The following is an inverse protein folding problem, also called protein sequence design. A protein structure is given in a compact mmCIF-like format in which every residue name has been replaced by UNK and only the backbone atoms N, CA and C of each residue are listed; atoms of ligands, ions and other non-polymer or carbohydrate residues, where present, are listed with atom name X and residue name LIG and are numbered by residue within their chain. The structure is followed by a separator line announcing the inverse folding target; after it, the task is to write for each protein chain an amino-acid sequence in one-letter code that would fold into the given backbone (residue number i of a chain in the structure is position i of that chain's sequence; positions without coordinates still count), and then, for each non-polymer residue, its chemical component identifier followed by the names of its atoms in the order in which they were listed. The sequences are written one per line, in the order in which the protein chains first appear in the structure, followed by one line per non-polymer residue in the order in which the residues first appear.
data_IF_442262847633
#
_entry.id   IF_442262847633
#
_cell.length_a   1.000
_cell.length_b   1.000
_cell.length_c   1.000
_cell.angle_alpha   90.00
_cell.angle_beta   90.00
_cell.angle_gamma   90.00
#
_symmetry.space_group_name_H-M   'P 1'
#
loop_
_entity.id
_entity.type
_entity.pdbx_description
1 polymer ?
#
# COMPACT_ATOMS: atom_id res chain seq x y z
N UNK A 1 -20.74 25.91 16.75
CA UNK A 1 -20.63 25.34 18.27
C UNK A 1 -21.57 25.95 19.22
N UNK A 2 -20.42 27.34 19.77
CA UNK A 2 -20.79 27.95 20.88
C UNK A 2 -22.07 28.68 20.84
N UNK A 3 -22.87 28.71 20.07
CA UNK A 3 -23.71 29.52 19.28
C UNK A 3 -25.01 28.29 19.45
N UNK A 4 -24.64 26.79 19.33
CA UNK A 4 -25.65 26.06 19.22
C UNK A 4 -25.64 25.64 20.78
N UNK A 5 -24.61 25.78 21.58
CA UNK A 5 -24.96 25.48 23.23
C UNK A 5 -25.54 26.32 23.68
N UNK A 6 -25.52 28.17 22.94
CA UNK A 6 -26.46 29.12 23.56
C UNK A 6 -27.55 28.92 23.00
N UNK A 7 -28.09 28.26 22.20
CA UNK A 7 -29.23 28.07 22.13
C UNK A 7 -30.30 27.03 22.51
N UNK A 8 -29.18 25.71 22.78
CA UNK A 8 -29.95 24.66 23.44
C UNK A 8 -29.53 24.25 25.09
N UNK A 9 -29.21 25.58 25.91
CA UNK A 9 -28.65 25.37 27.39
C UNK A 9 -29.96 25.29 27.78
N UNK A 10 -30.16 25.05 28.75
CA UNK A 10 -31.07 24.50 30.31
C UNK A 10 -31.13 26.08 31.36
N UNK A 11 -32.01 26.30 32.13
CA UNK A 11 -32.20 27.40 32.79
C UNK A 11 -30.89 27.66 33.80
N UNK A 12 -30.18 26.50 33.81
CA UNK A 12 -28.89 26.48 34.71
C UNK A 12 -27.64 26.29 33.80
N UNK A 13 -27.57 27.19 32.42
CA UNK A 13 -26.77 27.13 31.16
C UNK A 13 -25.97 25.88 31.17
N UNK A 14 -26.53 24.47 31.29
CA UNK A 14 -26.00 23.01 30.84
C UNK A 14 -26.63 22.61 29.62
N UNK A 15 -25.89 21.55 29.24
CA UNK A 15 -26.18 20.71 27.85
C UNK A 15 -25.79 19.56 28.28
N UNK A 16 -26.65 18.63 28.19
CA UNK A 16 -26.36 17.49 28.51
C UNK A 16 -26.30 16.58 27.57
N UNK A 17 -25.96 17.19 26.24
CA UNK A 17 -25.59 16.34 24.98
C UNK A 17 -24.39 15.44 24.42
N UNK A 18 -24.22 14.58 23.74
CA UNK A 18 -22.76 13.82 23.45
C UNK A 18 -21.93 14.73 22.71
N UNK A 19 -21.26 14.31 22.19
CA UNK A 19 -20.65 15.00 20.93
C UNK A 19 -21.14 14.92 19.36
N UNK A 20 -21.56 13.70 18.96
CA UNK A 20 -22.34 13.37 18.10
C UNK A 20 -23.60 13.96 17.99
N UNK A 21 -24.46 14.01 19.22
CA UNK A 21 -25.71 14.66 19.13
C UNK A 21 -25.37 16.82 18.56
N UNK A 22 -24.12 16.94 19.76
CA UNK A 22 -23.74 18.29 19.48
C UNK A 22 -23.32 18.45 17.94
N UNK A 23 -22.66 17.77 17.33
CA UNK A 23 -22.44 17.91 15.72
C UNK A 23 -23.58 17.98 15.01
N UNK A 24 -24.41 16.85 15.20
CA UNK A 24 -25.97 16.92 14.51
C UNK A 24 -26.92 18.00 14.81
N UNK A 25 -26.78 18.47 15.49
CA UNK A 25 -27.56 19.82 16.13
C UNK A 25 -26.71 21.23 15.92
N UNK A 26 -25.31 21.19 15.74
CA UNK A 26 -24.58 22.42 14.81
C UNK A 26 -24.58 22.48 13.36
N UNK A 27 -24.62 21.09 12.94
CA UNK A 27 -24.46 20.91 11.30
C UNK A 27 -23.31 20.80 11.32
N UNK A 28 -22.65 20.12 11.76
CA UNK A 28 -20.84 19.76 11.85
C UNK A 28 -20.83 18.20 11.80
N UNK A 29 -20.20 18.39 10.17
CA UNK A 29 -20.18 16.72 9.66
C UNK A 29 -18.95 16.07 10.92
N UNK A 30 -18.32 16.84 11.55
CA UNK A 30 -16.81 15.79 12.27
C UNK A 30 -17.44 16.21 13.82
N UNK A 31 -17.78 15.32 14.47
CA UNK A 31 -17.65 15.59 15.83
C UNK A 31 -16.40 15.42 16.54
N UNK A 32 -15.37 14.93 15.92
CA UNK A 32 -13.86 15.07 16.28
C UNK A 32 -13.87 16.63 16.78
N UNK A 33 -14.64 17.82 15.60
CA UNK A 33 -14.14 19.03 15.14
C UNK A 33 -14.80 19.74 16.66
N UNK A 34 -16.42 19.20 17.10
CA UNK A 34 -16.57 19.26 18.13
C UNK A 34 -16.03 19.39 19.09
N UNK A 35 -15.04 17.92 19.56
CA UNK A 35 -14.42 17.75 20.82
C UNK A 35 -13.11 19.06 21.06
N UNK A 36 -12.51 19.27 19.63
CA UNK A 36 -11.51 20.43 19.55
C UNK A 36 -12.14 21.43 19.54
N UNK A 37 -13.39 21.78 19.39
CA UNK A 37 -14.05 23.34 19.23
C UNK A 37 -14.74 23.47 21.13
N UNK A 38 -14.90 22.59 21.99
CA UNK A 38 -14.99 22.45 23.35
C UNK A 38 -14.02 22.78 23.87
N UNK A 39 -12.94 22.24 23.69
CA UNK A 39 -11.61 22.22 24.26
C UNK A 39 -10.56 23.44 24.27
N UNK A 40 -11.07 24.55 23.05
CA UNK A 40 -10.60 25.73 22.93
C UNK A 40 -11.79 26.44 23.38
N UNK A 41 -12.69 26.49 23.49
CA UNK A 41 -13.79 27.22 24.57
C UNK A 41 -13.39 27.06 26.00
N UNK A 42 -13.38 25.92 26.55
CA UNK A 42 -13.00 25.62 28.21
C UNK A 42 -11.61 26.37 28.12
N UNK A 43 -10.56 26.35 27.42
CA UNK A 43 -9.37 27.33 27.71
C UNK A 43 -9.23 28.50 27.86
N UNK A 44 -10.21 28.85 27.01
CA UNK A 44 -10.45 30.46 27.61
C UNK A 44 -11.69 30.82 28.04
N UNK A 45 -12.29 29.53 28.86
CA UNK A 45 -13.03 30.01 29.81
C UNK A 45 -14.32 30.47 29.36
N UNK A 46 -14.85 30.13 28.35
CA UNK A 46 -16.37 30.00 28.26
C UNK A 46 -17.45 28.95 28.37
N UNK A 47 -16.78 27.87 28.59
CA UNK A 47 -17.12 26.65 28.94
C UNK A 47 -16.99 26.14 29.98
N UNK A 48 -17.35 24.97 30.80
CA UNK A 48 -16.77 24.14 31.34
C UNK A 48 -17.31 22.93 31.18
N UNK A 49 -16.79 21.56 31.08
CA UNK A 49 -16.87 20.22 30.61
C UNK A 49 -16.85 18.97 31.96
N UNK A 50 -18.14 18.77 32.66
CA UNK A 50 -18.60 17.78 33.72
C UNK A 50 -19.04 16.68 33.43
N UNK A 51 -19.07 15.71 34.62
CA UNK A 51 -19.40 14.43 34.89
C UNK A 51 -20.57 14.42 34.98
N UNK A 52 -21.81 13.62 34.01
CA UNK A 52 -22.83 13.52 34.29
C UNK A 52 -23.27 12.45 35.34
N UNK A 53 -23.58 12.68 36.41
CA UNK A 53 -24.00 11.32 37.82
C UNK A 53 -25.10 10.39 36.73
N UNK A 54 -24.66 8.92 36.98
CA UNK A 54 -25.08 8.02 36.68
C UNK A 54 -25.27 7.75 34.96
N UNK A 55 -24.70 8.48 34.26
CA UNK A 55 -24.62 8.23 33.08
C UNK A 55 -22.94 8.59 32.37
N UNK A 56 -22.92 7.64 31.14
CA UNK A 56 -21.69 7.24 30.65
C UNK A 56 -20.89 8.58 29.52
N UNK A 57 -21.53 9.70 30.23
CA UNK A 57 -21.46 11.16 29.34
C UNK A 57 -20.76 12.66 30.18
N UNK A 58 -20.01 13.27 29.41
CA UNK A 58 -19.91 14.63 30.10
C UNK A 58 -21.10 15.70 29.57
N UNK A 59 -21.40 16.42 30.43
CA UNK A 59 -21.64 17.78 30.08
C UNK A 59 -21.20 18.86 29.67
N UNK A 60 -21.89 19.79 29.15
CA UNK A 60 -21.81 21.09 28.81
C UNK A 60 -21.83 22.30 29.78
N UNK A 61 -21.30 22.98 30.57
CA UNK A 61 -21.92 24.35 31.00
C UNK A 61 -21.28 25.59 30.19
N UNK A 62 -22.33 26.65 30.37
CA UNK A 62 -21.39 28.02 29.77
C UNK A 62 -21.16 28.84 30.56
N UNK A 63 -20.41 29.44 30.70
CA UNK A 63 -19.93 29.95 31.92
C UNK A 63 -19.69 31.71 31.58
N UNK A 64 -20.25 32.28 30.67
CA UNK A 64 -20.66 33.51 29.95
C UNK A 64 -21.34 33.37 29.13
N UNK A 65 -23.12 33.00 29.04
CA UNK A 65 -23.78 32.57 28.57
C UNK A 65 -24.18 34.54 27.94
N UNK A 66 -23.97 35.17 28.56
CA UNK A 66 -24.46 36.54 27.62
C UNK A 66 -23.41 37.07 26.44
N UNK A 67 -22.60 36.04 26.32
CA UNK A 67 -21.53 36.59 25.35
C UNK A 67 -22.14 36.10 24.14
N UNK A 68 -22.50 36.99 23.05
CA UNK A 68 -22.17 36.67 21.71
C UNK A 68 -21.35 36.05 21.11
N UNK A 69 -21.28 34.79 19.88
CA UNK A 69 -20.18 34.22 19.75
C UNK A 69 -19.52 35.27 18.61
N UNK A 70 -20.10 36.37 18.02
CA UNK A 70 -18.89 36.89 17.38
C UNK A 70 -18.41 37.90 18.47
N UNK A 71 -18.76 38.04 19.55
CA UNK A 71 -17.58 38.59 20.65
C UNK A 71 -16.66 37.62 21.41
N UNK A 72 -16.29 36.47 20.76
CA UNK A 72 -15.87 35.60 21.41
C UNK A 72 -14.23 35.69 21.47
N UNK A 73 -13.55 36.55 22.66
CA UNK A 73 -11.59 36.19 22.25
C UNK A 73 -11.24 35.11 22.35
N UNK A 74 -10.80 34.85 21.51
CA UNK A 74 -10.00 33.42 21.30
C UNK A 74 -8.93 33.53 20.80
N UNK A 75 -7.71 32.68 21.49
CA UNK A 75 -6.39 32.82 20.83
C UNK A 75 -5.79 32.14 19.62
N UNK A 76 -6.04 32.78 18.51
CA UNK A 76 -5.93 32.68 16.95
C UNK A 76 -4.32 32.00 16.88
N UNK A 77 -3.33 32.60 17.72
CA UNK A 77 -2.22 32.41 17.34
C UNK A 77 -2.29 30.56 17.76
N UNK A 78 -3.15 30.57 19.19
CA UNK A 78 -2.89 29.20 19.74
C UNK A 78 -3.15 28.06 18.92
N UNK A 79 -4.23 28.19 17.94
CA UNK A 79 -5.08 27.80 17.54
C UNK A 79 -4.65 27.05 16.03
N UNK A 80 -3.44 28.47 15.27
CA UNK A 80 -2.83 28.04 14.38
C UNK A 80 -1.84 27.39 14.40
N UNK A 81 -1.22 27.43 15.52
CA UNK A 81 0.24 26.35 16.09
C UNK A 81 -0.37 25.11 16.62
N UNK A 82 -1.14 24.99 16.93
CA UNK A 82 -2.19 23.58 17.11
C UNK A 82 -2.06 22.67 15.91
N UNK A 83 -2.89 23.32 14.92
CA UNK A 83 -2.80 23.37 13.65
C UNK A 83 -1.85 23.12 12.64
N UNK A 84 -1.03 23.53 13.21
CA UNK A 84 0.56 23.52 12.32
C UNK A 84 1.06 21.68 12.90
N UNK A 85 1.06 21.99 14.00
CA UNK A 85 1.71 20.77 14.56
C UNK A 85 0.97 19.68 14.16
N UNK A 86 -0.28 19.79 13.94
CA UNK A 86 -1.08 18.28 13.99
C UNK A 86 -1.06 17.69 12.32
N UNK A 87 -0.97 19.17 11.61
CA UNK A 87 -0.74 18.69 9.87
C UNK A 87 1.16 18.13 9.95
N UNK A 88 1.63 18.64 10.90
CA UNK A 88 3.74 18.16 10.74
C UNK A 88 3.22 16.95 11.52
N UNK A 89 2.73 16.54 12.47
CA UNK A 89 2.36 14.92 12.63
C UNK A 89 2.03 14.06 11.89
N UNK A 90 0.80 14.48 10.98
CA UNK A 90 0.60 13.40 9.79
C UNK A 90 1.64 13.39 8.61
N UNK A 91 2.19 14.53 8.01
CA UNK A 91 3.50 14.08 7.51
C UNK A 91 4.24 13.32 7.57
N UNK A 92 4.53 13.08 9.18
CA UNK A 92 5.18 12.26 9.97
C UNK A 92 4.82 10.93 9.32
N UNK A 93 3.64 10.71 9.99
CA UNK A 93 3.01 9.34 9.31
C UNK A 93 2.64 8.97 8.27
N UNK A 94 2.42 9.87 6.82
CA UNK A 94 3.00 9.70 5.51
C UNK A 94 4.40 9.24 5.67
N UNK A 95 5.06 10.29 5.88
CA UNK A 95 6.40 9.79 5.73
C UNK A 95 7.11 8.23 5.83
N UNK A 96 6.46 7.98 7.16
CA UNK A 96 6.85 6.41 7.69
C UNK A 96 6.12 5.74 7.20
N UNK A 97 4.69 5.68 6.54
CA UNK A 97 3.94 4.70 5.41
C UNK A 97 4.92 4.40 4.06
N UNK A 98 5.43 5.55 3.85
CA UNK A 98 6.28 5.50 2.38
C UNK A 98 7.93 5.36 2.69
N UNK A 99 8.13 5.56 3.83
CA UNK A 99 9.69 5.09 4.12
C UNK A 99 9.75 3.67 4.00
N UNK A 100 11.12 3.47 3.50
CA UNK A 100 11.98 2.78 3.68
C UNK A 100 12.95 1.36 4.65
N UNK A 101 12.96 2.50 5.68
CA UNK A 101 13.82 2.38 7.32
C UNK A 101 13.08 1.41 8.09
N UNK A 102 13.63 1.16 8.38
CA UNK A 102 12.86 -0.22 9.58
C UNK A 102 11.82 0.34 10.32
N UNK A 103 10.35 -0.46 10.47
CA UNK A 103 9.71 0.78 10.88
C UNK A 103 9.66 0.92 12.57
N UNK A 104 10.59 0.03 13.14
CA UNK A 104 10.42 -0.06 14.60
C UNK A 104 11.86 0.98 14.75
N UNK A 105 12.56 1.11 14.14
CA UNK A 105 13.43 2.57 14.01
C UNK A 105 13.13 3.85 14.06
N UNK A 106 12.25 3.51 13.03
CA UNK A 106 11.49 5.48 12.30
C UNK A 106 10.65 5.45 13.88
N UNK A 107 10.02 5.02 14.55
CA UNK A 107 9.17 4.99 15.45
C UNK A 107 10.04 5.31 16.72
N UNK A 108 10.95 4.38 17.01
CA UNK A 108 12.25 5.07 18.06
C UNK A 108 12.42 6.13 17.76
N UNK A 109 12.97 6.49 16.81
CA UNK A 109 13.54 7.99 15.96
C UNK A 109 12.68 9.05 16.47
N UNK A 110 11.42 9.13 16.19
CA UNK A 110 10.39 10.07 16.13
C UNK A 110 10.23 9.84 17.94
N UNK A 111 10.31 9.32 18.37
CA UNK A 111 10.15 9.51 20.33
C UNK A 111 11.33 9.71 20.72
N UNK A 112 12.41 10.40 20.02
CA UNK A 112 13.87 10.46 20.38
C UNK A 112 14.81 9.52 20.67
N UNK A 113 14.40 8.27 20.51
CA UNK A 113 15.61 7.31 20.43
C UNK A 113 16.21 7.09 19.31
N UNK A 114 17.18 7.67 18.98
CA UNK A 114 18.45 7.27 18.32
C UNK A 114 19.79 6.50 18.31
N UNK A 115 20.06 5.96 17.29
CA UNK A 115 20.83 4.67 16.86
C UNK A 115 20.52 3.80 17.35
N UNK A 116 19.67 3.08 17.38
CA UNK A 116 18.59 1.96 17.36
C UNK A 116 18.68 1.05 15.71
N UNK A 117 19.44 -0.11 16.09
CA UNK A 117 19.86 -1.17 15.36
C UNK A 117 18.17 -1.74 14.28
N UNK A 118 18.28 -1.99 13.37
CA UNK A 118 17.24 -2.69 12.26
C UNK A 118 16.28 -4.03 13.32
N UNK A 119 15.15 -4.39 13.34
CA UNK A 119 14.70 -4.90 13.79
C UNK A 119 14.63 -6.53 13.21
N UNK A 120 15.05 -6.72 11.58
CA UNK A 120 14.69 -7.89 11.60
C UNK A 120 13.18 -8.54 11.24
N UNK A 121 12.41 -7.55 11.92
CA UNK A 121 10.97 -8.55 12.16
C UNK A 121 9.84 -7.76 11.18
N UNK A 122 10.19 -6.25 11.16
CA UNK A 122 8.82 -5.70 9.78
C UNK A 122 9.13 -6.04 8.93
N UNK A 123 8.06 -5.67 8.17
CA UNK A 123 7.81 -5.94 6.69
C UNK A 123 8.87 -5.17 5.73
N UNK A 124 9.09 -3.94 6.47
CA UNK A 124 10.42 -3.54 5.75
C UNK A 124 11.83 -4.34 5.59
N UNK A 125 12.20 -4.72 7.30
CA UNK A 125 13.06 -5.34 7.60
C UNK A 125 13.02 -6.79 6.51
N UNK A 126 11.48 -7.42 6.14
CA UNK A 126 11.47 -8.88 5.98
C UNK A 126 11.25 -8.69 3.89
N UNK A 127 10.67 -7.35 3.29
CA UNK A 127 10.81 -7.66 2.26
C UNK A 127 12.25 -6.74 1.68
N UNK A 128 12.86 -6.51 2.47
CA UNK A 128 14.48 -6.26 1.92
C UNK A 128 15.41 -6.73 2.41
N UNK A 129 15.76 -7.78 2.06
CA UNK A 129 17.19 -8.71 2.21
C UNK A 129 17.96 -8.23 3.00
N UNK A 130 18.68 -7.87 3.87
CA UNK A 130 19.55 -6.64 4.63
C UNK A 130 20.90 -6.74 3.68
N UNK A 131 20.75 -6.16 2.91
CA UNK A 131 22.23 -5.40 2.43
C UNK A 131 22.64 -4.18 2.62
N UNK A 132 24.08 -3.77 2.59
CA UNK A 132 24.46 -2.84 2.85
C UNK A 132 24.46 -2.21 1.62
N UNK A 133 24.52 -0.89 0.84
CA UNK A 133 24.48 -0.61 -0.35
C UNK A 133 25.75 -0.67 -0.79
N UNK A 134 25.98 -1.73 -1.71
CA UNK A 134 27.40 -1.70 -2.63
C UNK A 134 27.63 -1.40 -3.99
N UNK A 135 28.82 -1.10 -4.67
CA UNK A 135 28.64 -0.97 -5.81
C UNK A 135 28.68 -1.85 -7.20
N UNK A 136 28.11 -2.04 -8.10
CA UNK A 136 27.74 -3.08 -9.04
C UNK A 136 28.93 -3.92 -9.64
N UNK A 137 28.90 -5.28 -9.62
CA UNK A 137 29.58 -6.30 -10.21
C UNK A 137 29.58 -5.88 -11.50
N UNK A 138 30.77 -6.12 -12.37
CA UNK A 138 30.58 -6.11 -13.94
C UNK A 138 29.16 -6.39 -14.80
N UNK A 139 29.18 -7.43 -14.20
CA UNK A 139 27.64 -8.32 -14.33
C UNK A 139 26.44 -7.60 -14.00
N UNK A 140 26.47 -6.97 -12.77
CA UNK A 140 25.44 -6.54 -12.67
C UNK A 140 25.38 -5.08 -13.23
N UNK A 141 26.62 -4.04 -13.19
CA UNK A 141 26.66 -3.25 -14.25
C UNK A 141 25.82 -3.25 -15.51
N UNK A 142 26.15 -4.22 -16.07
CA UNK A 142 25.63 -4.59 -17.80
C UNK A 142 24.06 -4.62 -17.21
N UNK A 143 23.94 -5.64 -16.05
CA UNK A 143 22.28 -5.92 -16.01
C UNK A 143 21.50 -4.44 -15.95
N UNK A 144 21.98 -3.54 -14.98
CA UNK A 144 21.66 -1.97 -14.57
C UNK A 144 21.11 -1.05 -16.00
N UNK A 145 22.45 -1.09 -16.77
CA UNK A 145 22.68 -0.59 -17.76
C UNK A 145 21.81 -0.89 -18.88
N UNK A 146 21.30 -2.06 -19.15
CA UNK A 146 19.83 -3.08 -19.88
C UNK A 146 18.80 -2.72 -19.78
N UNK A 147 18.42 -2.69 -18.13
CA UNK A 147 17.03 -1.85 -17.85
C UNK A 147 16.94 -0.45 -17.90
N UNK A 148 18.11 0.50 -17.52
CA UNK A 148 18.13 1.82 -17.88
C UNK A 148 17.73 2.14 -19.41
N UNK A 149 18.32 0.91 -20.23
CA UNK A 149 17.98 1.36 -21.33
C UNK A 149 16.23 0.97 -22.01
N UNK A 150 15.72 0.18 -21.14
CA UNK A 150 14.37 -0.53 -21.17
C UNK A 150 13.43 1.19 -20.96
N UNK A 151 14.27 1.28 -20.03
CA UNK A 151 13.05 2.50 -19.06
C UNK A 151 13.41 3.83 -20.17
N UNK A 152 14.57 4.19 -20.69
CA UNK A 152 14.31 5.65 -21.67
C UNK A 152 13.83 4.99 -22.88
N UNK A 153 13.89 3.98 -23.48
CA UNK A 153 13.17 3.51 -25.12
C UNK A 153 11.89 3.17 -24.48
N UNK A 154 11.23 3.19 -23.46
CA UNK A 154 9.94 3.38 -22.93
C UNK A 154 9.50 4.84 -22.01
N UNK A 155 10.70 5.68 -22.75
CA UNK A 155 10.46 7.04 -22.64
C UNK A 155 10.53 8.12 -23.61
N UNK A 156 10.19 9.04 -23.37
CA UNK A 156 10.83 10.29 -24.71
C UNK A 156 11.36 10.82 -24.15
N UNK A 157 12.67 11.07 -25.09
CA UNK A 157 13.89 12.57 -24.71
C UNK A 157 13.10 13.81 -25.21
N UNK A 158 12.90 14.66 -24.19
CA UNK A 158 12.64 16.15 -24.75
C UNK A 158 14.13 17.15 -23.90
N UNK A 159 13.28 18.50 -24.39
CA UNK A 159 14.60 19.17 -23.92
C UNK A 159 14.90 19.28 -22.37
N UNK A 160 13.48 19.04 -21.66
CA UNK A 160 14.04 19.53 -20.18
C UNK A 160 14.24 17.84 -19.86
N UNK A 161 14.45 17.16 -20.18
CA UNK A 161 14.90 15.20 -19.91
C UNK A 161 13.62 14.19 -20.74
N UNK A 162 13.99 13.59 -19.62
CA UNK A 162 13.26 11.98 -19.52
C UNK A 162 11.96 12.20 -19.51
N UNK A 163 10.74 12.03 -19.94
CA UNK A 163 9.19 12.29 -20.14
C UNK A 163 8.76 10.58 -19.84
N UNK A 164 8.22 10.38 -18.92
CA UNK A 164 7.25 8.87 -18.56
C UNK A 164 6.17 8.53 -19.48
N UNK A 165 6.38 7.20 -20.05
CA UNK A 165 4.94 7.21 -21.17
C UNK A 165 4.63 5.57 -20.32
N UNK A 166 5.23 5.19 -19.77
CA UNK A 166 4.69 3.66 -19.04
C UNK A 166 5.04 3.26 -17.67
N UNK A 167 4.08 2.57 -16.94
CA UNK A 167 4.76 2.52 -15.68
C UNK A 167 6.22 1.33 -15.43
N UNK A 168 6.16 0.99 -14.32
CA UNK A 168 7.00 -0.24 -13.62
C UNK A 168 6.53 -1.29 -14.11
N UNK A 169 5.23 -1.85 -14.01
CA UNK A 169 5.17 -2.78 -14.20
C UNK A 169 5.30 -3.45 -15.90
N UNK A 170 4.35 -2.46 -16.72
CA UNK A 170 4.85 -2.39 -18.43
C UNK A 170 6.29 -2.57 -18.71
N UNK A 171 6.96 -1.90 -18.22
CA UNK A 171 8.43 -1.94 -18.27
C UNK A 171 9.35 -3.09 -17.73
N UNK A 172 8.83 -3.82 -16.36
CA UNK A 172 9.37 -5.22 -16.28
C UNK A 172 8.76 -5.91 -17.06
N UNK A 173 7.36 -6.12 -17.40
CA UNK A 173 6.61 -7.00 -18.52
C UNK A 173 7.71 -6.80 -19.98
N UNK A 174 8.27 -5.68 -20.14
CA UNK A 174 9.00 -5.78 -21.84
C UNK A 174 10.59 -6.34 -21.31
N UNK A 175 11.03 -5.92 -20.22
CA UNK A 175 12.29 -6.30 -20.36
C UNK A 175 12.47 -7.81 -20.30
N UNK A 176 11.42 -8.11 -19.43
CA UNK A 176 11.25 -9.99 -19.06
C UNK A 176 10.90 -10.39 -20.45
N UNK A 177 10.11 -9.54 -21.36
CA UNK A 177 9.91 -10.67 -22.30
C UNK A 177 8.59 -11.16 -22.53
N UNK A 178 7.45 -10.36 -21.54
CA UNK A 178 6.05 -10.92 -21.23
C UNK A 178 5.37 -10.79 -22.77
N UNK A 179 4.53 -11.52 -23.14
CA UNK A 179 4.11 -12.22 -24.46
C UNK A 179 2.40 -11.70 -24.00
N UNK A 180 2.22 -10.68 -22.84
CA UNK A 180 0.59 -10.27 -22.64
C UNK A 180 0.32 -9.30 -23.96
N UNK A 181 -0.98 -9.25 -23.59
CA UNK A 181 -2.03 -8.44 -25.33
C UNK A 181 -1.46 -7.02 -25.29
N UNK A 182 -1.27 -6.86 -23.81
CA UNK A 182 -1.13 -5.54 -23.22
C UNK A 182 0.62 -4.94 -23.99
N UNK A 183 1.51 -5.94 -24.21
CA UNK A 183 3.01 -5.59 -24.53
C UNK A 183 3.23 -5.46 -26.11
N UNK A 184 2.03 -6.15 -26.52
CA UNK A 184 1.72 -6.24 -28.39
C UNK A 184 1.19 -5.52 -28.84
N UNK A 185 -0.04 -5.18 -28.14
CA UNK A 185 -0.88 -3.71 -28.54
C UNK A 185 0.03 -2.59 -28.72
N UNK A 186 0.75 -2.89 -27.48
CA UNK A 186 1.59 -1.09 -27.50
C UNK A 186 2.73 -0.92 -28.29
N UNK A 187 3.02 -2.03 -29.05
CA UNK A 187 4.10 -2.52 -29.96
C UNK A 187 6.14 -2.62 -28.91
N UNK A 188 5.82 -3.27 -27.96
CA UNK A 188 6.83 -2.82 -26.99
C UNK A 188 7.67 -4.00 -27.08
N UNK A 189 7.10 -5.50 -28.27
CA UNK A 189 7.72 -6.52 -28.08
C UNK A 189 8.34 -6.33 -29.21
N UNK A 190 8.53 -4.84 -30.21
CA UNK A 190 8.86 -4.67 -31.18
C UNK A 190 10.82 -3.56 -30.70
N UNK A 191 10.49 -3.35 -29.47
CA UNK A 191 11.84 -2.53 -29.35
C UNK A 191 12.92 -3.38 -28.58
N UNK A 192 14.29 -2.76 -28.91
CA UNK A 192 15.32 -4.05 -29.28
C UNK A 192 15.73 -4.40 -27.89
N UNK A 193 15.08 -3.69 -26.21
CA UNK A 193 15.00 -3.89 -25.32
C UNK A 193 13.99 -5.12 -24.49
N UNK A 194 13.24 -5.79 -25.79
CA UNK A 194 11.92 -6.39 -25.35
C UNK A 194 13.13 -8.34 -25.08
N UNK A 195 12.40 -8.52 -23.49
CA UNK A 195 12.63 -9.93 -23.25
C UNK A 195 14.70 -9.67 -23.24
N UNK A 196 15.44 -8.97 -22.96
CA UNK A 196 16.82 -8.32 -23.32
C UNK A 196 17.40 -8.87 -21.78
N UNK A 197 16.31 -9.15 -20.75
CA UNK A 197 16.83 -9.73 -19.44
C UNK A 197 15.66 -10.65 -19.05
N UNK A 198 15.06 -11.36 -19.65
CA UNK A 198 14.14 -12.36 -19.38
C UNK A 198 14.91 -13.73 -18.83
N UNK A 199 16.37 -13.75 -18.69
CA UNK A 199 16.71 -14.85 -17.47
C UNK A 199 16.30 -14.62 -15.89
N UNK A 200 16.53 -13.22 -15.61
CA UNK A 200 16.32 -13.03 -14.39
C UNK A 200 14.80 -12.52 -13.78
N UNK A 201 13.71 -12.84 -14.64
CA UNK A 201 12.45 -13.01 -14.56
C UNK A 201 11.87 -11.63 -13.64
N UNK A 202 10.83 -11.87 -13.78
CA UNK A 202 9.89 -10.23 -13.49
C UNK A 202 9.83 -9.70 -11.64
N UNK A 203 9.82 -11.11 -11.28
CA UNK A 203 10.01 -10.50 -8.81
C UNK A 203 11.75 -9.62 -9.10
N UNK A 204 13.05 -9.80 -9.93
CA UNK A 204 14.35 -9.79 -9.60
C UNK A 204 14.15 -8.43 -10.51
N UNK A 205 12.79 -8.21 -11.48
CA UNK A 205 13.36 -7.06 -12.17
C UNK A 205 12.33 -6.28 -11.44
N UNK A 206 11.46 -6.57 -10.90
CA UNK A 206 10.78 -5.53 -9.89
C UNK A 206 11.60 -4.87 -8.97
N UNK A 207 12.52 -5.69 -7.92
CA UNK A 207 13.26 -5.24 -7.00
C UNK A 207 14.35 -4.44 -7.07
N UNK A 208 14.72 -4.80 -8.35
CA UNK A 208 15.87 -4.29 -8.99
C UNK A 208 15.32 -2.66 -9.20
N UNK A 209 14.17 -1.97 -9.86
CA UNK A 209 14.00 -1.11 -10.21
C UNK A 209 12.82 -0.09 -9.07
N UNK A 210 12.72 -1.27 -8.53
CA UNK A 210 12.58 -0.27 -6.54
C UNK A 210 14.02 -0.14 -6.51
N UNK A 211 15.22 -0.84 -5.90
CA UNK A 211 16.26 -0.52 -5.90
C UNK A 211 16.82 0.64 -6.84
N UNK A 212 16.89 0.69 -7.68
CA UNK A 212 17.44 2.06 -8.80
C UNK A 212 16.03 3.24 -8.69
N UNK A 213 15.39 3.41 -8.09
CA UNK A 213 14.51 4.56 -7.39
C UNK A 213 14.98 4.61 -6.06
N UNK A 214 15.35 4.06 -5.29
CA UNK A 214 15.84 4.60 -4.10
C UNK A 214 17.22 4.88 -3.99
N UNK A 215 18.26 4.89 -4.95
CA UNK A 215 19.33 5.36 -5.40
C UNK A 215 18.87 6.66 -5.79
N UNK A 216 17.79 7.36 -6.40
CA UNK A 216 17.42 8.41 -7.03
C UNK A 216 17.88 8.59 -8.56
N UNK A 217 17.93 6.77 -9.22
CA UNK A 217 18.52 6.62 -10.52
C UNK A 217 17.14 6.50 -11.85
N UNK A 218 16.14 5.85 -10.90
CA UNK A 218 14.91 6.52 -11.92
C UNK A 218 13.52 7.19 -10.60
N UNK A 219 12.76 7.70 -11.47
CA UNK A 219 11.60 8.48 -10.85
C UNK A 219 10.31 7.72 -11.25
N UNK A 220 9.58 7.89 -10.28
CA UNK A 220 7.64 7.45 -10.19
C UNK A 220 7.60 9.38 -10.60
N UNK A 221 7.04 9.47 -11.86
CA UNK A 221 6.02 10.80 -11.92
C UNK A 221 4.37 9.98 -11.54
N UNK A 222 3.90 11.33 -9.90
CA UNK A 222 2.84 10.78 -9.87
C UNK A 222 1.25 11.18 -10.52
N UNK A 223 0.08 11.25 -10.78
CA UNK A 223 -0.83 11.43 -11.22
C UNK A 223 -1.56 9.82 -11.21
N UNK A 224 -2.69 10.48 -12.19
CA UNK A 224 -3.80 9.52 -12.04
C UNK A 224 -3.68 7.99 -12.39
N UNK A 225 -2.24 7.33 -13.22
CA UNK A 225 -1.69 6.09 -12.82
C UNK A 225 -0.09 6.93 -13.00
N UNK A 226 0.71 5.84 -12.27
CA UNK A 226 2.42 6.48 -11.79
C UNK A 226 3.01 5.76 -12.90
N UNK A 227 3.63 6.83 -13.30
CA UNK A 227 4.73 6.90 -14.73
C UNK A 227 6.14 6.66 -14.45
N UNK A 228 7.00 6.04 -14.69
CA UNK A 228 8.26 5.71 -14.44
C UNK A 228 9.28 5.73 -15.77
N UNK A 229 10.50 6.71 -15.12
CA UNK A 229 11.20 7.65 -16.04
C UNK A 229 12.66 7.42 -15.44
N UNK A 230 13.45 7.82 -16.36
CA UNK A 230 15.31 8.41 -15.42
C UNK A 230 14.97 9.94 -15.23
N UNK A 231 16.03 10.06 -14.20
CA UNK A 231 16.49 10.71 -13.59
C UNK A 231 17.63 11.49 -14.23
N UNK A 232 18.13 12.61 -14.25
CA UNK A 232 19.42 13.06 -14.38
C UNK A 232 20.92 11.98 -14.03
N UNK A 233 21.03 11.56 -12.91
CA UNK A 233 21.73 10.42 -12.24
C UNK A 233 21.35 9.36 -13.22
N UNK A 234 20.34 9.16 -13.56
CA UNK A 234 19.82 7.76 -14.55
C UNK A 234 20.53 7.71 -15.98
N UNK A 235 20.25 8.96 -16.53
CA UNK A 235 20.85 8.96 -18.00
C UNK A 235 22.56 9.32 -17.65
N UNK A 236 23.38 9.53 -17.02
CA UNK A 236 24.49 9.15 -16.78
C UNK A 236 25.24 8.27 -16.29
N UNK A 237 24.03 7.35 -15.34
CA UNK A 237 24.44 5.81 -14.93
C UNK A 237 24.14 5.14 -16.23
N UNK A 238 23.29 5.26 -17.11
CA UNK A 238 23.08 4.59 -18.23
C UNK A 238 23.83 4.69 -19.43
N UNK A 239 24.66 5.69 -19.09
CA UNK A 239 25.80 6.44 -20.52
C UNK A 239 27.22 5.68 -19.72
N UNK A 240 27.47 5.29 -18.36
CA UNK A 240 28.40 4.94 -17.84
C UNK A 240 29.48 6.05 -17.23
N UNK A 241 28.64 7.41 -16.93
CA UNK A 241 29.67 8.68 -16.65
C UNK A 241 29.26 9.04 -14.97
N UNK A 242 28.65 7.73 -14.32
CA UNK A 242 28.84 8.13 -12.61
C UNK A 242 28.92 7.14 -12.08
N UNK A 243 29.34 6.64 -11.13
CA UNK A 243 29.75 5.40 -10.18
C UNK A 243 28.06 5.65 -9.38
N UNK A 244 27.66 4.58 -8.96
CA UNK A 244 26.44 4.38 -8.61
C UNK A 244 26.43 3.05 -7.14
N UNK A 245 25.57 2.95 -6.07
CA UNK A 245 25.59 2.08 -4.76
C UNK A 245 24.05 1.29 -4.81
N UNK A 246 23.86 0.06 -4.54
CA UNK A 246 22.77 -0.35 -4.47
C UNK A 246 22.40 -1.07 -3.68
N UNK A 247 21.41 -0.75 -2.96
CA UNK A 247 21.25 -2.68 -1.91
C UNK A 247 20.17 -3.71 -2.97
N UNK A 248 21.56 -4.51 -3.69
CA UNK A 248 21.13 -5.46 -4.41
C UNK A 248 19.91 -6.20 -4.16
N UNK A 249 18.75 -6.14 -5.14
CA UNK A 249 17.88 -7.40 -4.72
C UNK A 249 18.72 -8.81 -5.03
N UNK A 250 18.20 -9.78 -4.18
CA UNK A 250 18.34 -11.39 -3.55
C UNK A 250 17.81 -11.52 -5.45
N UNK A 251 19.03 -12.17 -5.85
CA UNK A 251 19.54 -12.69 -7.23
C UNK A 251 18.23 -14.18 -7.21
N UNK A 252 17.49 -15.19 -6.30
CA UNK A 252 16.62 -15.80 -6.15
C UNK A 252 15.00 -14.84 -6.06
N UNK A 253 15.38 -13.69 -5.67
CA UNK A 253 14.01 -12.98 -5.73
C UNK A 253 12.94 -12.93 -7.19
N UNK A 254 13.36 -13.55 -7.89
CA UNK A 254 12.86 -13.86 -9.69
C UNK A 254 12.60 -15.54 -9.51
N UNK A 255 13.52 -16.21 -8.99
CA UNK A 255 13.95 -17.98 -9.03
C UNK A 255 12.54 -18.29 -7.77
N UNK A 256 12.22 -17.58 -7.09
CA UNK A 256 11.33 -18.96 -6.68
C UNK A 256 9.66 -18.28 -7.44
N UNK A 257 9.84 -19.06 -8.87
CA UNK A 257 9.20 -19.64 -9.22
C UNK A 257 9.21 -20.83 -8.16
N UNK A 258 8.11 -20.79 -7.14
CA UNK A 258 7.39 -22.27 -6.58
C UNK A 258 7.03 -22.85 -7.81
N UNK A 259 8.14 -23.66 -8.31
CA UNK A 259 7.75 -24.70 -9.82
C UNK A 259 6.43 -25.53 -9.53
N UNK A 260 5.34 -25.36 -9.18
CA UNK A 260 4.23 -25.90 -8.67
C UNK A 260 4.54 -27.48 -9.47
N UNK A 261 5.05 -28.72 -8.07
CA UNK A 261 4.93 -29.42 -8.89
C UNK A 261 3.82 -29.99 -9.31
N UNK A 262 3.77 -30.59 -11.07
CA UNK A 262 2.62 -31.38 -11.36
C UNK A 262 2.43 -32.59 -10.72
N UNK A 263 1.04 -32.25 -10.02
CA UNK A 263 0.89 -33.51 -9.53
C UNK A 263 -0.12 -34.31 -9.83
N UNK A 264 -0.60 -34.15 -11.41
CA UNK A 264 -1.55 -34.83 -12.03
C UNK A 264 -2.86 -34.26 -11.92
N UNK A 265 -3.61 -34.50 -12.74
CA UNK A 265 -4.75 -34.14 -13.05
C UNK A 265 -6.15 -35.39 -12.43
N UNK A 266 -6.62 -35.39 -11.13
CA UNK A 266 -7.46 -36.11 -10.63
C UNK A 266 -8.80 -35.85 -10.54
N UNK A 267 -9.82 -36.42 -11.28
CA UNK A 267 -11.01 -36.23 -11.81
C UNK A 267 -11.75 -36.25 -9.85
N UNK A 268 -11.31 -36.69 -9.31
CA UNK A 268 -12.22 -36.52 -7.91
C UNK A 268 -12.00 -35.53 -7.25
N UNK A 269 -10.68 -34.98 -6.87
CA UNK A 269 -10.17 -33.63 -6.51
C UNK A 269 -11.00 -33.17 -7.97
N UNK A 270 -10.95 -32.83 -9.06
CA UNK A 270 -11.58 -32.07 -9.45
C UNK A 270 -13.03 -31.73 -9.33
N UNK A 271 -13.81 -32.70 -9.43
CA UNK A 271 -15.25 -33.23 -8.53
C UNK A 271 -15.40 -32.34 -7.53
N UNK A 272 -14.54 -32.40 -6.41
CA UNK A 272 -14.91 -31.69 -5.51
C UNK A 272 -14.17 -30.67 -5.46
N UNK A 273 -13.75 -29.69 -5.98
CA UNK A 273 -13.48 -28.54 -6.38
C UNK A 273 -14.44 -27.43 -6.91
N UNK A 274 -15.21 -28.77 -8.00
CA UNK A 274 -15.89 -28.02 -8.93
C UNK A 274 -17.62 -27.96 -8.04
N UNK A 275 -17.67 -28.56 -7.24
CA UNK A 275 -18.62 -28.59 -6.23
C UNK A 275 -18.79 -27.85 -5.08
N UNK A 276 -17.39 -27.47 -4.57
CA UNK A 276 -17.25 -26.11 -3.48
C UNK A 276 -17.56 -24.72 -4.36
N UNK A 277 -16.90 -24.66 -5.50
CA UNK A 277 -17.44 -23.53 -6.36
C UNK A 277 -18.96 -23.25 -6.29
N UNK A 278 -19.47 -24.29 -7.27
CA UNK A 278 -20.67 -24.24 -6.62
C UNK A 278 -21.79 -23.95 -5.57
N UNK A 279 -21.30 -24.28 -4.52
CA UNK A 279 -21.79 -24.11 -2.90
C UNK A 279 -21.37 -22.81 -3.30
N UNK A 280 -20.18 -21.86 -3.29
CA UNK A 280 -20.17 -20.39 -2.70
C UNK A 280 -20.40 -19.73 -4.21
N UNK A 281 -20.27 -19.82 -5.20
CA UNK A 281 -21.36 -19.26 -5.81
C UNK A 281 -23.14 -19.02 -5.63
N UNK A 282 -23.55 -20.37 -5.07
CA UNK A 282 -24.98 -19.77 -5.05
C UNK A 282 -24.68 -18.83 -3.43
N UNK A 283 -24.02 -19.25 -2.88
CA UNK A 283 -24.30 -18.54 -1.19
C UNK A 283 -24.03 -16.64 -1.44
N UNK A 284 -22.85 -16.50 -2.52
CA UNK A 284 -22.80 -15.21 -2.95
C UNK A 284 -23.80 -14.50 -3.85
N UNK A 285 -24.12 -15.20 -4.38
CA UNK A 285 -25.74 -15.25 -5.70
C UNK A 285 -24.81 -14.43 -6.72
N UNK A 286 -23.74 -15.19 -7.47
CA UNK A 286 -22.74 -15.07 -8.35
C UNK A 286 -22.57 -16.19 -9.24
N UNK A 287 -22.99 -16.09 -10.40
CA UNK A 287 -21.91 -17.42 -11.86
C UNK A 287 -20.56 -17.79 -11.41
N UNK A 288 -21.13 -19.16 -11.40
CA UNK A 288 -19.77 -20.01 -10.83
C UNK A 288 -18.37 -19.70 -11.65
N UNK A 289 -18.28 -19.24 -12.34
CA UNK A 289 -17.10 -19.12 -13.14
C UNK A 289 -16.45 -17.43 -12.74
N UNK A 290 -17.33 -16.49 -11.98
CA UNK A 290 -16.90 -15.45 -11.34
C UNK A 290 -15.64 -15.96 -10.12
N UNK A 291 -15.84 -16.79 -9.19
CA UNK A 291 -15.28 -17.69 -8.24
C UNK A 291 -14.11 -17.63 -8.86
N UNK A 292 -14.82 -18.94 -9.50
CA UNK A 292 -12.90 -19.28 -10.46
C UNK A 292 -13.40 -19.39 -11.74
N UNK A 293 -12.56 -19.82 -12.96
CA UNK A 293 -12.97 -20.11 -14.22
C UNK A 293 -12.39 -21.59 -14.05
N UNK A 294 -12.89 -22.52 -15.10
CA UNK A 294 -12.96 -23.93 -15.48
C UNK A 294 -11.09 -24.17 -15.57
N UNK A 295 -10.55 -23.51 -16.03
CA UNK A 295 -8.75 -23.44 -16.55
C UNK A 295 -8.26 -23.07 -15.03
N UNK A 296 -9.09 -22.14 -13.97
CA UNK A 296 -8.26 -21.93 -13.36
C UNK A 296 -8.12 -23.14 -11.87
N UNK A 297 -9.62 -23.89 -12.21
CA UNK A 297 -9.98 -25.23 -11.24
C UNK A 297 -9.21 -26.39 -12.07
N UNK A 298 -9.18 -26.46 -13.42
CA UNK A 298 -7.90 -27.12 -13.53
C UNK A 298 -6.33 -27.21 -13.05
N UNK A 299 -6.12 -25.98 -13.06
CA UNK A 299 -5.07 -26.09 -12.61
C UNK A 299 -4.96 -26.40 -11.12
N UNK A 300 -5.70 -25.34 -10.22
CA UNK A 300 -5.86 -26.10 -9.09
C UNK A 300 -5.61 -27.51 -8.49
N UNK A 301 -6.01 -28.31 -9.69
CA UNK A 301 -6.45 -29.52 -9.28
C UNK A 301 -5.31 -30.25 -9.80
N UNK A 302 -4.54 -29.92 -10.62
CA UNK A 302 -2.85 -30.29 -11.16
C UNK A 302 -2.16 -30.04 -10.23
N UNK A 303 -1.48 -29.00 -9.77
CA UNK A 303 -0.66 -28.54 -8.71
C UNK A 303 -0.90 -28.29 -7.84
N UNK A 304 -2.48 -28.49 -7.12
CA UNK A 304 -2.55 -28.78 -5.42
C UNK A 304 -1.56 -27.99 -4.72
N UNK A 305 -1.98 -26.26 -4.48
CA UNK A 305 -1.75 -25.99 -3.89
C UNK A 305 -1.92 -25.52 -2.23
N UNK A 306 -0.96 -25.60 -1.76
CA UNK A 306 -1.28 -25.81 0.04
C UNK A 306 -1.45 -24.64 0.84
N UNK A 307 -1.07 -23.44 0.14
CA UNK A 307 -1.04 -22.29 1.32
C UNK A 307 -1.24 -21.51 -0.12
N UNK A 308 -1.24 -19.81 0.50
CA UNK A 308 -1.77 -18.90 -0.28
C UNK A 308 -0.55 -18.30 -1.63
N UNK A 309 0.37 -18.79 -0.76
CA UNK A 309 1.92 -18.10 -1.93
C UNK A 309 1.82 -18.98 -3.06
N UNK A 310 1.31 -20.34 -3.03
CA UNK A 310 1.34 -21.52 -4.33
C UNK A 310 0.20 -21.45 -5.07
N UNK A 311 -0.78 -21.06 -4.15
CA UNK A 311 -2.29 -20.07 -5.06
C UNK A 311 -2.17 -18.95 -5.97
N UNK A 312 -1.02 -18.04 -5.49
CA UNK A 312 -0.99 -17.09 -6.32
C UNK A 312 -0.01 -17.13 -7.49
N UNK A 313 0.61 -18.39 -7.54
CA UNK A 313 1.27 -19.33 -8.53
C UNK A 313 0.32 -19.52 -9.69
N UNK A 314 -1.01 -19.50 -9.64
CA UNK A 314 -2.21 -20.25 -10.23
C UNK A 314 -3.01 -19.21 -10.98
N UNK A 315 -2.52 -19.83 -12.55
CA UNK A 315 -3.32 -19.10 -13.49
C UNK A 315 -4.49 -18.49 -13.60
N UNK A 316 -4.87 -17.19 -13.29
CA UNK A 316 -6.41 -16.65 -13.10
C UNK A 316 -6.68 -16.79 -11.39
N UNK A 317 -5.83 -16.69 -10.50
CA UNK A 317 -5.83 -16.42 -9.17
C UNK A 317 -5.00 -15.20 -8.75
N UNK A 318 -5.78 -13.81 -8.79
CA UNK A 318 -5.26 -12.44 -8.30
C UNK A 318 -5.35 -12.50 -6.94
N UNK A 319 -4.94 -11.33 -6.73
CA UNK A 319 -4.85 -11.02 -4.98
C UNK A 319 -5.72 -11.07 -4.50
N UNK A 320 -7.03 -10.09 -5.25
CA UNK A 320 -8.53 -10.28 -4.93
C UNK A 320 -9.00 -11.59 -5.32
N UNK A 321 -8.94 -12.31 -5.85
CA UNK A 321 -10.09 -13.34 -5.60
C UNK A 321 -9.18 -14.59 -4.12
N UNK A 322 -8.14 -14.37 -3.99
CA UNK A 322 -7.31 -15.34 -2.92
C UNK A 322 -7.69 -14.97 -1.53
N UNK A 323 -8.04 -13.35 -1.69
CA UNK A 323 -8.44 -12.79 -0.08
C UNK A 323 -10.13 -13.24 0.21
N UNK A 324 -10.81 -13.45 -1.18
CA UNK A 324 -11.81 -13.70 -0.81
C UNK A 324 -12.49 -15.49 -0.80
N UNK A 325 -11.81 -16.22 -1.80
CA UNK A 325 -12.36 -17.28 -2.17
C UNK A 325 -10.97 -18.85 -1.34
N UNK A 326 -9.55 -18.23 -1.68
CA UNK A 326 -8.90 -19.12 -1.65
C UNK A 326 -9.23 -20.62 -0.56
N UNK A 327 -9.21 -19.65 0.51
CA UNK A 327 -8.86 -20.71 1.97
C UNK A 327 -9.66 -21.78 1.70
N UNK A 328 -11.03 -21.90 1.50
CA UNK A 328 -11.86 -22.93 1.22
C UNK A 328 -11.57 -24.16 0.19
N UNK A 329 -10.65 -23.72 -0.74
CA UNK A 329 -9.85 -24.57 -1.56
C UNK A 329 -8.93 -25.12 -1.47
N UNK A 330 -8.12 -24.11 -0.63
CA UNK A 330 -6.71 -24.51 0.02
C UNK A 330 -6.93 -25.62 0.92
N UNK A 331 -7.71 -25.68 2.07
CA UNK A 331 -7.90 -26.63 2.94
C UNK A 331 -8.57 -28.10 2.17
N UNK A 332 -9.50 -28.13 1.23
CA UNK A 332 -10.00 -29.24 0.22
C UNK A 332 -8.89 -29.49 0.08
N UNK A 333 -7.72 -28.87 -0.64
CA UNK A 333 -6.93 -29.29 -1.15
C UNK A 333 -5.73 -30.26 -0.39
N UNK A 334 -5.60 -29.56 0.84
CA UNK A 334 -4.75 -30.03 2.06
C UNK A 334 -5.23 -31.13 2.68
N UNK A 335 -6.66 -31.43 2.58
CA UNK A 335 -7.43 -32.87 3.15
C UNK A 335 -7.22 -33.56 2.75
N UNK A 336 -7.35 -33.65 0.94
CA UNK A 336 -6.85 -34.28 -0.20
C UNK A 336 -5.81 -34.89 -0.16
N UNK A 337 -4.38 -34.13 -0.07
CA UNK A 337 -3.16 -33.92 -0.32
C UNK A 337 -2.84 -35.39 1.22
N UNK A 338 -3.29 -35.03 2.15
CA UNK A 338 -2.84 -35.71 3.58
C UNK A 338 -3.83 -36.97 3.36
N UNK A 339 -5.26 -37.54 2.88
CA UNK A 339 -5.26 -38.82 2.77
C UNK A 339 -4.99 -39.94 1.52
N UNK A 340 -4.11 -38.85 1.03
CA UNK A 340 -3.23 -39.76 -0.17
C UNK A 340 -1.51 -40.22 0.77
N UNK A 341 -1.60 -39.28 1.51
CA UNK A 341 0.09 -39.79 2.25
C UNK A 341 -0.01 -41.16 2.48
N UNK A 342 0.52 -42.56 2.33
CA UNK A 342 0.42 -43.97 2.44
C UNK A 342 1.23 -43.64 3.85
#
# INVERSE_FOLDING_TARGET
IYQYLLSEADTDYEIHRTLDEIAEGADVKNSMGVGSALTVLARSGYIERFDVPKRRMRGTRLLKPDVLTRQLELDEAAIEEKDRRDREKLKAMVAMCYSRVCRQQWILTYFGEHGAGVCGTCDVCRDQGAGDARPPTEDEQTIVRKALSGVARMSRRTSNGWEARFGRGRIVQMLAGSKSQEIVSAKLDQLTTYGILRDKGAGYLNSLMRSLADAGIVCTINGEYPLMTLTPLGDKVMRGESSYQLVWPDPEAGRKEVALKDQGHDGQLYTMLRDLRAKMAKRDDVPPYVIFSNKTLEALTRYQPINTEEALHIPGIGAAKIQRYAEPFLDLIRIWRNSRRP
#
